data_IF_098560076080
#
_entry.id   IF_098560076080
#
_cell.length_a   1.000
_cell.length_b   1.000
_cell.length_c   1.000
_cell.angle_alpha   90.00
_cell.angle_beta   90.00
_cell.angle_gamma   90.00
#
_symmetry.space_group_name_H-M   'P 1'
#
loop_
_entity.id
_entity.type
_entity.pdbx_description
1 polymer ?
#
# COMPACT_ATOMS: atom_id res chain seq x y z
N UNK A 1 -40.89 31.25 -38.09
CA UNK A 1 -39.33 30.39 -39.06
C UNK A 1 -38.62 30.29 -37.93
N UNK A 2 -38.61 28.58 -37.47
CA UNK A 2 -38.00 28.33 -36.13
C UNK A 2 -36.80 27.42 -36.87
N UNK A 3 -35.30 28.01 -36.65
CA UNK A 3 -34.29 27.57 -36.86
C UNK A 3 -33.73 26.27 -35.66
N UNK A 4 -34.03 25.19 -36.10
CA UNK A 4 -33.81 24.04 -35.58
C UNK A 4 -32.09 23.80 -35.09
N UNK A 5 -31.71 24.35 -34.29
CA UNK A 5 -30.35 23.95 -33.65
C UNK A 5 -29.74 22.17 -33.83
N UNK A 6 -29.15 22.36 -34.90
CA UNK A 6 -28.75 21.09 -34.81
C UNK A 6 -27.68 20.69 -33.81
N UNK A 7 -27.74 20.59 -32.56
CA UNK A 7 -26.74 19.59 -31.54
C UNK A 7 -25.72 18.74 -32.11
N UNK A 8 -24.74 18.53 -33.19
CA UNK A 8 -23.70 17.93 -33.65
C UNK A 8 -23.76 16.76 -32.53
N UNK A 9 -23.71 15.66 -32.99
CA UNK A 9 -23.74 13.97 -32.07
C UNK A 9 -22.24 13.55 -31.91
N UNK A 10 -21.29 14.46 -31.93
CA UNK A 10 -20.17 14.70 -31.68
C UNK A 10 -19.67 14.80 -29.79
N UNK A 11 -20.34 15.30 -29.18
CA UNK A 11 -19.56 15.50 -28.13
C UNK A 11 -20.58 14.06 -26.66
N UNK A 12 -21.20 13.75 -27.56
CA UNK A 12 -22.26 12.18 -26.71
C UNK A 12 -21.05 11.31 -26.92
N UNK A 13 -20.41 10.86 -27.91
CA UNK A 13 -19.71 10.34 -28.18
C UNK A 13 -18.64 10.14 -27.52
N UNK A 14 -17.96 11.60 -27.03
CA UNK A 14 -16.45 11.46 -26.17
C UNK A 14 -17.01 11.02 -24.76
N UNK A 15 -18.02 11.46 -24.56
CA UNK A 15 -18.83 11.52 -22.92
C UNK A 15 -18.64 9.84 -22.43
N UNK A 16 -19.21 9.19 -23.75
CA UNK A 16 -19.53 7.70 -23.82
C UNK A 16 -18.15 7.46 -23.08
N UNK A 17 -17.29 7.87 -24.07
CA UNK A 17 -15.69 6.92 -23.86
C UNK A 17 -15.44 7.52 -22.78
N UNK A 18 -15.19 8.86 -22.18
CA UNK A 18 -14.89 9.13 -21.06
C UNK A 18 -15.42 8.08 -20.04
N UNK A 19 -16.93 8.03 -19.81
CA UNK A 19 -17.37 7.51 -18.73
C UNK A 19 -17.29 6.60 -18.59
N UNK A 20 -17.16 5.27 -19.83
CA UNK A 20 -16.54 4.08 -20.33
C UNK A 20 -14.96 3.48 -19.63
N UNK A 21 -13.94 4.79 -19.94
CA UNK A 21 -12.39 4.40 -19.24
C UNK A 21 -12.72 4.75 -17.77
N UNK A 22 -13.87 5.82 -17.20
CA UNK A 22 -13.61 5.70 -15.95
C UNK A 22 -14.26 4.21 -15.15
N UNK A 23 -15.40 4.13 -15.87
CA UNK A 23 -16.02 2.92 -15.26
C UNK A 23 -15.04 1.60 -15.51
N UNK A 24 -13.77 1.20 -16.90
CA UNK A 24 -13.03 0.52 -16.19
C UNK A 24 -12.21 1.07 -15.19
N UNK A 25 -11.35 2.20 -14.95
CA UNK A 25 -10.67 2.23 -14.13
C UNK A 25 -10.93 1.95 -12.27
N UNK A 26 -12.59 2.22 -12.50
CA UNK A 26 -13.05 1.63 -11.19
C UNK A 26 -13.41 -0.25 -10.83
N UNK A 27 -13.23 -0.48 -12.41
CA UNK A 27 -13.70 -1.94 -12.14
C UNK A 27 -12.04 -2.24 -11.74
N UNK A 28 -11.36 -1.99 -12.64
CA UNK A 28 -9.59 -2.13 -12.24
C UNK A 28 -9.26 -2.36 -10.94
N UNK A 29 -9.31 -0.72 -10.61
CA UNK A 29 -9.59 -0.29 -8.81
C UNK A 29 -9.57 -1.08 -7.87
N UNK A 30 -11.11 -1.29 -7.56
CA UNK A 30 -12.05 -1.79 -6.55
C UNK A 30 -11.67 -3.23 -6.73
N UNK A 31 -11.82 -4.13 -7.79
CA UNK A 31 -11.63 -5.56 -7.65
C UNK A 31 -10.83 -6.43 -8.68
N UNK A 32 -10.10 -5.71 -9.22
CA UNK A 32 -8.97 -6.49 -9.76
C UNK A 32 -7.90 -6.29 -9.19
N UNK A 33 -7.44 -5.20 -8.89
CA UNK A 33 -5.91 -4.59 -8.26
C UNK A 33 -6.01 -5.44 -6.90
N UNK A 34 -6.92 -5.31 -5.85
CA UNK A 34 -7.01 -5.74 -4.41
C UNK A 34 -6.18 -6.87 -4.60
N UNK A 35 -6.99 -8.24 -5.09
CA UNK A 35 -6.48 -9.80 -4.84
C UNK A 35 -4.95 -9.55 -5.66
N UNK A 36 -4.56 -9.02 -6.26
CA UNK A 36 -3.39 -8.78 -7.28
C UNK A 36 -1.91 -8.31 -6.18
N UNK A 37 -2.18 -7.08 -6.11
CA UNK A 37 -1.57 -6.47 -5.08
C UNK A 37 -1.17 -7.35 -3.76
N UNK A 38 -2.02 -7.91 -2.79
CA UNK A 38 -2.44 -8.84 -1.78
C UNK A 38 -1.07 -9.92 -2.19
N UNK A 39 -1.90 -10.67 -3.20
CA UNK A 39 -0.71 -12.11 -3.68
C UNK A 39 0.53 -11.26 -3.59
N UNK A 40 1.00 -10.22 -4.58
CA UNK A 40 2.31 -9.72 -4.89
C UNK A 40 2.49 -9.35 -3.70
N UNK A 41 2.28 -8.75 -2.74
CA UNK A 41 2.70 -7.86 -1.44
C UNK A 41 3.33 -9.00 -0.78
N UNK A 42 2.29 -10.18 -0.35
CA UNK A 42 2.38 -11.42 0.68
C UNK A 42 3.94 -11.68 0.09
N UNK A 43 3.82 -12.34 -1.40
CA UNK A 43 5.52 -13.47 -2.00
C UNK A 43 6.86 -11.81 -1.93
N UNK A 44 6.50 -10.88 -2.45
CA UNK A 44 7.66 -9.64 -2.38
C UNK A 44 8.03 -9.12 -0.78
N UNK A 45 7.11 -9.45 0.06
CA UNK A 45 7.38 -9.23 1.27
C UNK A 45 8.06 -10.48 2.38
N UNK A 46 7.35 -12.01 2.10
CA UNK A 46 8.03 -12.74 1.98
C UNK A 46 9.39 -13.30 1.83
N UNK A 47 9.54 -13.20 0.57
CA UNK A 47 11.13 -13.10 0.31
C UNK A 47 12.03 -12.51 0.43
N UNK A 48 11.78 -10.85 0.79
CA UNK A 48 12.59 -9.72 1.13
C UNK A 48 12.83 -10.11 2.35
N UNK A 49 11.86 -10.32 3.46
CA UNK A 49 12.34 -10.31 5.05
C UNK A 49 12.88 -11.74 5.29
N UNK A 50 12.48 -13.05 4.35
CA UNK A 50 12.85 -14.03 4.83
C UNK A 50 11.74 -14.91 5.60
N UNK A 51 10.51 -14.52 5.74
CA UNK A 51 9.33 -14.31 7.46
C UNK A 51 7.94 -14.81 6.34
N UNK A 52 7.25 -15.64 6.68
CA UNK A 52 6.04 -16.15 5.97
C UNK A 52 5.15 -14.54 6.94
N UNK A 53 5.02 -13.94 5.35
CA UNK A 53 4.21 -12.50 5.61
C UNK A 53 2.24 -12.99 4.94
N UNK A 54 1.53 -12.92 5.74
CA UNK A 54 0.25 -12.90 5.46
C UNK A 54 -0.78 -11.62 5.61
N UNK A 55 -1.54 -11.46 4.65
CA UNK A 55 -2.91 -10.18 4.37
C UNK A 55 -4.19 -10.47 4.62
N UNK A 56 -4.66 -9.80 5.37
CA UNK A 56 -6.08 -10.29 5.21
C UNK A 56 -6.67 -9.93 3.91
N UNK A 57 -6.77 -8.55 3.89
CA UNK A 57 -7.42 -7.89 3.18
C UNK A 57 -6.62 -6.46 2.14
N UNK A 58 -6.74 -6.18 0.81
CA UNK A 58 -6.48 -5.17 0.30
C UNK A 58 -7.77 -4.20 -0.16
N UNK A 59 -7.69 -2.94 -0.04
CA UNK A 59 -8.51 -1.64 -0.70
C UNK A 59 -7.56 -1.11 -1.12
N UNK A 60 -8.55 -0.90 -2.64
CA UNK A 60 -7.55 0.71 -3.35
C UNK A 60 -8.73 0.92 -3.75
N UNK A 61 -8.68 2.75 -3.62
CA UNK A 61 -9.71 3.43 -4.34
C UNK A 61 -8.77 4.10 -5.41
N UNK A 62 -9.03 3.85 -6.69
CA UNK A 62 -8.48 4.41 -7.62
C UNK A 62 -8.89 6.41 -7.68
N UNK A 63 -9.85 6.24 -7.19
CA UNK A 63 -10.57 7.62 -7.19
C UNK A 63 -9.79 8.83 -6.19
N UNK A 64 -10.01 8.47 -5.18
CA UNK A 64 -9.29 8.73 -4.16
C UNK A 64 -7.74 8.64 -3.99
N UNK A 65 -7.07 7.87 -4.87
CA UNK A 65 -5.10 7.87 -4.60
C UNK A 65 -5.12 6.90 -3.25
N UNK A 66 -5.92 5.94 -3.32
CA UNK A 66 -5.66 5.73 -1.63
C UNK A 66 -5.75 4.26 -1.25
N UNK A 67 -4.95 3.12 -0.80
CA UNK A 67 -5.10 2.09 -0.64
C UNK A 67 -5.26 1.27 1.22
N UNK A 68 -5.45 0.36 1.09
CA UNK A 68 -5.89 0.11 2.47
C UNK A 68 -5.25 -1.41 3.09
N UNK A 69 -4.47 -2.06 3.88
CA UNK A 69 -3.92 -3.09 3.86
C UNK A 69 -4.48 -3.27 5.72
N UNK A 70 -5.30 -5.02 5.13
CA UNK A 70 -6.20 -4.73 7.03
C UNK A 70 -5.20 -6.47 6.97
N UNK A 71 -5.26 -6.68 8.22
CA UNK A 71 -4.57 -7.69 9.06
C UNK A 71 -4.08 -8.36 8.79
N UNK A 72 -2.66 -7.39 8.73
CA UNK A 72 -1.38 -7.96 8.21
C UNK A 72 -0.62 -9.10 9.02
N UNK A 73 0.28 -9.99 9.19
CA UNK A 73 0.73 -10.50 10.30
C UNK A 73 1.61 -11.02 9.46
N UNK A 74 3.36 -10.90 10.19
CA UNK A 74 4.74 -11.43 9.69
C UNK A 74 4.77 -12.19 10.87
N UNK A 75 5.10 -13.71 10.69
CA UNK A 75 5.49 -15.01 11.57
C UNK A 75 7.03 -14.63 11.83
N UNK A 76 7.57 -15.38 12.97
CA UNK A 76 9.36 -15.75 13.30
C UNK A 76 9.64 -16.29 12.21
N UNK A 77 10.98 -16.35 11.96
CA UNK A 77 12.04 -17.10 11.00
C UNK A 77 11.42 -18.57 10.71
N UNK A 78 11.13 -19.48 12.00
CA UNK A 78 10.99 -20.59 12.10
C UNK A 78 9.55 -21.21 11.93
N UNK A 79 8.22 -19.91 11.82
CA UNK A 79 7.12 -20.21 12.06
C UNK A 79 6.87 -19.98 13.10
N UNK A 80 5.81 -20.37 13.56
CA UNK A 80 4.91 -19.70 14.77
C UNK A 80 4.52 -19.06 15.71
N UNK A 81 5.35 -17.96 16.08
CA UNK A 81 4.89 -16.44 17.06
C UNK A 81 4.86 -15.70 15.82
N UNK A 82 3.97 -15.16 16.29
CA UNK A 82 3.80 -13.68 15.46
C UNK A 82 4.67 -12.43 15.43
N UNK A 83 5.48 -12.41 15.04
CA UNK A 83 6.78 -10.95 14.93
C UNK A 83 6.50 -9.59 14.73
N UNK A 84 5.57 -9.01 13.43
CA UNK A 84 4.85 -8.46 13.80
C UNK A 84 3.20 -8.26 12.77
N UNK A 85 2.31 -7.76 13.99
CA UNK A 85 0.80 -7.50 12.81
C UNK A 85 0.54 -5.79 13.28
N UNK A 86 -0.57 -5.89 12.42
CA UNK A 86 -1.31 -5.03 12.50
C UNK A 86 -2.53 -4.98 12.03
N UNK A 87 -3.81 -4.25 12.56
CA UNK A 87 -4.82 -4.56 12.19
C UNK A 87 -5.72 -3.70 10.76
N UNK A 88 -4.58 -2.21 10.67
CA UNK A 88 -4.88 -1.68 9.34
C UNK A 88 -3.68 -0.67 9.12
N UNK A 89 -3.47 -0.90 8.03
CA UNK A 89 -2.78 0.03 7.16
C UNK A 89 -2.93 1.13 5.88
N UNK A 90 -3.49 2.19 6.62
CA UNK A 90 -4.16 3.34 4.86
C UNK A 90 -3.00 3.88 4.88
N UNK A 91 -3.04 4.03 3.10
CA UNK A 91 -2.06 5.10 2.72
C UNK A 91 -2.95 5.99 1.92
N UNK A 92 -2.95 7.43 1.38
CA UNK A 92 -3.01 8.11 0.65
C UNK A 92 -1.83 9.20 0.14
N UNK A 93 -2.06 9.04 -1.28
CA UNK A 93 -1.63 9.72 -2.29
C UNK A 93 -2.19 10.90 -2.74
N UNK A 94 -1.05 12.37 -2.75
CA UNK A 94 -1.81 13.53 -3.29
C UNK A 94 -1.52 13.16 -4.28
N UNK A 95 -2.95 13.96 -5.51
CA UNK A 95 -3.08 13.48 -6.79
C UNK A 95 -2.27 14.31 -7.61
N UNK A 96 -1.47 15.45 -6.95
CA UNK A 96 -0.26 16.11 -7.56
C UNK A 96 1.15 15.06 -8.10
N UNK A 97 1.01 13.90 -7.53
CA UNK A 97 1.93 12.95 -7.62
C UNK A 97 2.23 12.26 -8.82
N UNK A 98 0.77 11.98 -9.59
CA UNK A 98 0.52 11.94 -11.19
C UNK A 98 0.86 12.84 -12.03
N UNK A 99 1.51 14.23 -11.59
CA UNK A 99 1.99 15.31 -12.41
C UNK A 99 3.09 15.87 -12.39
N UNK A 100 3.73 15.42 -11.01
CA UNK A 100 5.09 16.33 -10.37
C UNK A 100 6.46 15.17 -10.40
N UNK A 101 6.07 13.75 -10.70
CA UNK A 101 6.86 12.87 -11.04
C UNK A 101 7.28 12.19 -9.52
N UNK A 102 6.76 12.59 -8.42
CA UNK A 102 7.32 12.42 -7.24
C UNK A 102 6.13 11.79 -6.57
N UNK A 103 6.43 10.83 -5.49
CA UNK A 103 5.56 10.25 -4.70
C UNK A 103 4.93 11.12 -3.70
N UNK A 104 3.89 12.27 -3.46
CA UNK A 104 3.58 12.31 -2.09
C UNK A 104 2.42 11.68 -1.05
N UNK A 105 3.09 11.40 -0.11
CA UNK A 105 2.02 9.99 0.62
C UNK A 105 1.29 11.50 1.63
N UNK A 106 0.15 12.18 1.93
CA UNK A 106 -0.51 13.02 2.49
C UNK A 106 -0.98 12.21 3.52
N UNK A 107 -1.38 11.55 4.08
CA UNK A 107 -1.01 10.22 4.88
C UNK A 107 -0.84 9.00 5.07
N UNK A 108 -0.22 8.67 6.16
CA UNK A 108 -0.16 7.21 6.92
C UNK A 108 -0.82 7.25 7.95
N UNK A 109 -1.83 6.20 8.30
CA UNK A 109 -2.63 5.65 8.98
C UNK A 109 -2.43 4.07 9.62
N UNK A 110 -1.31 4.03 10.29
CA UNK A 110 -1.75 2.44 11.08
C UNK A 110 -2.20 2.12 12.45
N UNK A 111 -2.76 1.19 12.55
CA UNK A 111 -4.23 0.56 13.50
C UNK A 111 -3.34 -0.60 14.21
N UNK A 112 -3.54 -0.27 15.63
CA UNK A 112 -3.15 -1.64 16.76
C UNK A 112 -2.06 -2.11 16.02
N UNK A 113 -0.37 -1.43 15.68
CA UNK A 113 1.00 -2.46 15.49
C UNK A 113 0.98 -2.85 16.44
N UNK A 114 0.97 -4.29 16.65
CA UNK A 114 1.85 -4.82 17.81
C UNK A 114 3.25 -5.59 16.86
N UNK A 115 4.44 -5.22 18.02
CA UNK A 115 5.61 -5.68 17.68
C UNK A 115 5.93 -6.25 18.94
N UNK A 116 6.54 -7.97 18.76
CA UNK A 116 7.08 -8.55 19.40
C UNK A 116 8.47 -8.54 19.46
N UNK A 117 9.12 -9.14 20.86
CA UNK A 117 10.65 -8.17 20.70
C UNK A 117 11.23 -9.95 22.03
N UNK A 118 11.42 -10.65 21.12
CA UNK A 118 11.95 -11.89 21.95
C UNK A 118 13.45 -11.68 22.14
N UNK A 119 13.98 -11.97 23.03
CA UNK A 119 15.82 -12.08 23.64
C UNK A 119 16.03 -13.31 23.65
N UNK A 120 16.96 -13.45 22.63
CA UNK A 120 18.01 -14.78 22.22
C UNK A 120 18.67 -15.31 23.20
N UNK A 121 19.57 -16.06 23.08
CA UNK A 121 20.73 -16.21 23.61
C UNK A 121 21.86 -15.26 23.35
N UNK A 122 22.80 -14.71 24.26
CA UNK A 122 23.38 -13.92 23.74
C UNK A 122 23.05 -12.06 23.95
N UNK A 123 23.54 -11.77 22.74
CA UNK A 123 23.30 -9.79 22.65
C UNK A 123 21.96 -9.92 21.15
N UNK A 124 21.80 -10.65 21.12
CA UNK A 124 20.50 -10.89 20.10
C UNK A 124 19.13 -11.09 20.24
N UNK A 125 18.30 -10.35 19.81
CA UNK A 125 17.11 -10.36 19.78
C UNK A 125 16.27 -10.84 18.36
N UNK A 126 15.43 -11.33 18.42
CA UNK A 126 14.70 -12.15 17.00
C UNK A 126 14.72 -10.96 16.02
N UNK A 127 14.87 -9.83 16.29
CA UNK A 127 14.98 -8.67 15.20
C UNK A 127 16.54 -8.67 14.24
N UNK A 128 17.13 -9.33 15.07
CA UNK A 128 18.79 -8.85 14.83
C UNK A 128 19.41 -9.48 13.13
N UNK A 129 18.22 -10.74 12.25
CA UNK A 129 18.83 -11.43 11.28
C UNK A 129 18.60 -9.76 10.43
N UNK A 130 17.07 -9.60 10.17
CA UNK A 130 16.44 -7.96 9.39
C UNK A 130 17.27 -6.49 10.29
N UNK A 131 17.52 -6.52 11.20
CA UNK A 131 18.96 -5.17 11.25
C UNK A 131 20.40 -5.18 10.56
N UNK A 132 20.30 -6.18 10.65
CA UNK A 132 21.61 -6.91 9.95
C UNK A 132 21.71 -6.72 8.65
N UNK A 133 20.63 -7.56 8.22
CA UNK A 133 20.44 -7.41 6.59
C UNK A 133 20.34 -5.71 6.40
N UNK A 134 19.38 -5.09 7.05
CA UNK A 134 18.99 -3.66 6.20
C UNK A 134 20.53 -2.85 6.19
N UNK A 135 21.28 -3.03 7.53
CA UNK A 135 22.20 -1.98 7.36
C UNK A 135 22.84 -2.52 6.40
N UNK A 136 23.08 -3.29 6.29
CA UNK A 136 24.37 -4.06 5.38
C UNK A 136 24.11 -4.09 4.01
N UNK A 137 22.53 -3.38 3.37
CA UNK A 137 22.17 -3.42 2.25
C UNK A 137 22.79 -1.99 1.56
N UNK A 138 24.10 -2.28 0.30
CA UNK A 138 24.34 -1.51 -0.28
C UNK A 138 23.48 -0.65 -0.72
N UNK A 139 23.73 0.75 -0.36
CA UNK A 139 22.98 2.19 -0.87
C UNK A 139 23.26 2.00 -2.55
N UNK A 140 21.89 1.42 -3.44
CA UNK A 140 21.65 2.10 -4.58
C UNK A 140 21.96 2.97 -5.30
N UNK A 141 21.86 4.29 -4.51
CA UNK A 141 22.02 5.83 -4.93
C UNK A 141 20.82 5.83 -5.29
N UNK A 142 19.77 5.36 -5.37
CA UNK A 142 18.29 5.65 -6.12
C UNK A 142 17.36 6.61 -5.16
N UNK A 143 18.20 8.17 -5.25
CA UNK A 143 16.89 9.06 -4.74
C UNK A 143 15.36 9.05 -4.85
N UNK A 144 15.40 7.96 -4.59
CA UNK A 144 13.67 8.19 -4.07
C UNK A 144 13.17 9.60 -3.95
N UNK A 145 12.59 10.57 -4.52
CA UNK A 145 11.78 11.51 -4.20
C UNK A 145 10.60 10.93 -3.46
N UNK A 146 10.29 11.07 -2.49
CA UNK A 146 8.96 10.63 -1.67
C UNK A 146 8.95 11.32 -0.55
N UNK A 147 7.49 11.97 -0.26
CA UNK A 147 7.23 12.71 0.30
C UNK A 147 6.10 12.59 1.34
N UNK A 148 6.47 12.10 3.33
CA UNK A 148 5.27 11.29 3.83
C UNK A 148 4.74 12.74 4.94
N UNK A 149 3.27 13.64 4.46
CA UNK A 149 2.93 14.35 5.59
C UNK A 149 2.56 14.16 6.98
N UNK A 150 1.84 13.24 6.80
CA UNK A 150 1.46 13.05 7.96
C UNK A 150 1.31 11.70 8.94
N UNK A 151 1.90 11.45 9.26
CA UNK A 151 1.93 9.68 9.98
C UNK A 151 1.12 9.67 11.38
N UNK A 152 0.12 9.24 11.48
CA UNK A 152 -0.92 8.39 12.46
C UNK A 152 -0.32 7.12 13.00
N UNK A 153 -0.09 6.98 14.01
CA UNK A 153 0.25 5.61 15.04
C UNK A 153 -1.41 5.89 15.70
N UNK A 154 -2.00 4.48 16.04
CA UNK A 154 -3.07 4.36 16.87
C UNK A 154 -2.82 3.07 17.57
N UNK A 155 -3.20 3.13 18.81
CA UNK A 155 -3.13 1.93 19.61
C UNK A 155 -1.94 1.30 19.67
N UNK A 156 -0.62 1.72 19.48
CA UNK A 156 0.35 0.41 19.41
C UNK A 156 1.00 -0.25 20.42
N UNK A 157 1.20 -1.47 20.42
CA UNK A 157 1.89 -2.10 21.30
C UNK A 157 3.14 -2.51 21.49
N UNK A 158 4.20 -2.65 22.27
CA UNK A 158 5.38 -3.49 21.95
C UNK A 158 5.16 -4.61 23.67
N UNK A 159 5.36 -5.82 22.73
CA UNK A 159 5.22 -6.93 24.01
C UNK A 159 6.44 -8.01 24.17
#
# INVERSE_FOLDING_TARGET
MVRKVHVGGRPAKWALWGAGVFALIGVAGFFIAPPLVKSLAESALSEALHRPVTIEGVSINPYALSAEVRGFRMLEREGGATAVSFASLYANVAAESLLRGGIVVEEVKLVEPTLNVVHLEGPRYNWSDLIDEILNKPDDGSKSHFAIHNIRIEKGRID
#
